data_IF_373134733378
#
_entry.id   IF_373134733378
#
_cell.length_a   1.000
_cell.length_b   1.000
_cell.length_c   1.000
_cell.angle_alpha   90.00
_cell.angle_beta   90.00
_cell.angle_gamma   90.00
#
_symmetry.space_group_name_H-M   'P 1'
#
loop_
_entity.id
_entity.type
_entity.pdbx_description
1 polymer ?
#
# COMPACT_ATOMS: atom_id res chain seq x y z
N UNK A 1 -26.13 -16.23 -2.23
CA UNK A 1 -26.10 -16.85 -0.38
C UNK A 1 -25.40 -18.13 -0.56
N UNK A 2 -24.05 -18.01 -0.77
CA UNK A 2 -23.84 -19.48 -0.91
C UNK A 2 -21.91 -19.82 -0.56
N UNK A 3 -21.52 -18.83 0.12
CA UNK A 3 -20.22 -18.64 0.67
C UNK A 3 -20.09 -18.92 1.81
N UNK A 4 -20.93 -17.84 2.55
CA UNK A 4 -20.30 -17.17 4.13
C UNK A 4 -21.10 -18.14 5.02
N UNK A 5 -22.04 -18.80 4.29
CA UNK A 5 -23.34 -20.25 5.27
C UNK A 5 -22.74 -21.35 5.10
N UNK A 6 -21.66 -21.42 4.49
CA UNK A 6 -21.37 -23.04 4.19
C UNK A 6 -19.13 -22.98 4.88
N UNK A 7 -19.03 -21.53 5.22
CA UNK A 7 -17.93 -21.11 6.25
C UNK A 7 -18.41 -21.69 7.23
N UNK A 8 -19.66 -20.82 8.03
CA UNK A 8 -20.06 -20.88 9.24
C UNK A 8 -20.22 -22.44 10.02
N UNK A 9 -20.54 -23.28 8.81
CA UNK A 9 -21.12 -24.55 9.28
C UNK A 9 -20.64 -25.41 9.24
N UNK A 10 -19.05 -25.26 9.27
CA UNK A 10 -17.81 -26.52 9.99
C UNK A 10 -16.97 -25.28 10.02
N UNK A 11 -16.09 -24.78 11.58
CA UNK A 11 -14.82 -24.05 11.00
C UNK A 11 -13.87 -24.97 10.85
N UNK A 12 -13.15 -24.94 9.41
CA UNK A 12 -11.80 -25.56 9.53
C UNK A 12 -11.11 -24.98 10.37
N UNK A 13 -10.28 -26.60 11.33
CA UNK A 13 -8.97 -26.05 12.21
C UNK A 13 -8.23 -25.63 10.97
N UNK A 14 -7.75 -24.40 11.52
CA UNK A 14 -6.20 -23.83 10.89
C UNK A 14 -5.15 -24.79 11.15
N UNK A 15 -4.06 -25.49 10.12
CA UNK A 15 -2.85 -25.78 10.40
C UNK A 15 -2.27 -24.85 10.71
N UNK A 16 -1.12 -25.66 10.85
CA UNK A 16 0.18 -24.41 11.59
C UNK A 16 1.02 -23.86 10.49
N UNK A 17 0.91 -24.79 9.08
CA UNK A 17 0.91 -23.58 8.16
C UNK A 17 0.16 -22.63 7.62
N UNK A 18 -1.02 -22.74 8.06
CA UNK A 18 -2.25 -21.45 7.88
C UNK A 18 -1.93 -20.57 9.00
N UNK A 19 -1.61 -20.72 9.91
CA UNK A 19 -1.03 -19.26 10.64
C UNK A 19 0.46 -18.93 10.29
N UNK A 20 1.18 -19.63 9.92
CA UNK A 20 3.02 -18.91 9.37
C UNK A 20 2.59 -17.83 8.21
N UNK A 21 1.42 -18.67 7.05
CA UNK A 21 1.00 -17.75 6.00
C UNK A 21 0.57 -16.82 6.25
N UNK A 22 -0.56 -16.91 7.09
CA UNK A 22 -1.09 -15.52 7.80
C UNK A 22 -0.13 -14.37 8.24
N UNK A 23 0.66 -14.91 9.10
CA UNK A 23 1.71 -13.82 9.99
C UNK A 23 2.44 -12.76 8.59
N UNK A 24 3.25 -14.11 8.05
CA UNK A 24 3.92 -13.58 6.45
C UNK A 24 2.90 -12.19 6.38
N UNK A 25 2.22 -12.58 5.50
CA UNK A 25 1.18 -12.09 4.83
C UNK A 25 0.60 -10.77 5.39
N UNK A 26 0.43 -11.37 7.09
CA UNK A 26 -0.24 -9.52 7.50
C UNK A 26 1.23 -8.57 8.16
N UNK A 27 2.08 -9.25 8.29
CA UNK A 27 3.55 -8.35 7.65
C UNK A 27 4.30 -7.70 6.94
N UNK A 28 3.81 -7.87 6.04
CA UNK A 28 3.91 -7.12 4.47
C UNK A 28 4.03 -5.52 4.64
N UNK A 29 2.56 -4.73 5.53
CA UNK A 29 2.72 -3.57 5.27
C UNK A 29 3.48 -2.91 6.66
N UNK A 30 3.86 -3.69 7.25
CA UNK A 30 4.61 -3.14 8.52
C UNK A 30 6.39 -2.88 7.91
N UNK A 31 6.81 -4.32 7.40
CA UNK A 31 7.70 -4.37 6.38
C UNK A 31 7.80 -3.57 5.33
N UNK A 32 6.61 -2.86 4.53
CA UNK A 32 6.60 -1.69 3.79
C UNK A 32 7.15 -0.17 4.31
N UNK A 33 6.09 -0.35 5.44
CA UNK A 33 6.04 1.02 6.24
C UNK A 33 7.26 1.56 7.00
N UNK A 34 8.00 0.58 7.26
CA UNK A 34 9.35 0.38 8.40
C UNK A 34 10.38 0.81 7.06
N UNK A 35 10.45 0.62 5.75
CA UNK A 35 10.97 0.31 4.76
C UNK A 35 10.77 2.05 4.52
N UNK A 36 10.15 2.83 3.93
CA UNK A 36 9.57 4.22 3.76
C UNK A 36 10.38 5.58 5.02
N UNK A 37 9.77 4.68 5.81
CA UNK A 37 10.20 5.28 7.07
C UNK A 37 12.23 5.64 7.57
N UNK A 38 12.81 4.15 7.07
CA UNK A 38 14.01 4.32 7.42
C UNK A 38 14.58 5.47 5.87
N UNK A 39 13.87 5.49 4.70
CA UNK A 39 14.97 5.95 3.51
C UNK A 39 14.52 7.47 3.79
N UNK A 40 13.54 8.37 4.85
CA UNK A 40 13.61 9.42 4.96
C UNK A 40 14.75 10.13 6.19
N UNK A 41 15.52 9.03 6.78
CA UNK A 41 16.19 9.34 7.03
C UNK A 41 17.45 9.67 6.11
N UNK A 42 18.91 10.08 7.54
CA UNK A 42 19.72 10.91 6.43
C UNK A 42 20.83 10.16 5.00
N UNK A 43 21.12 10.54 4.20
CA UNK A 43 21.29 9.76 3.41
C UNK A 43 20.14 8.87 2.55
N UNK A 44 19.06 8.76 3.01
CA UNK A 44 17.66 7.96 2.19
C UNK A 44 17.46 8.50 0.85
N UNK A 45 17.28 7.52 0.05
CA UNK A 45 16.76 8.07 -0.74
C UNK A 45 15.33 8.36 -1.21
N UNK A 46 13.98 8.49 0.03
CA UNK A 46 12.97 9.47 -0.27
C UNK A 46 13.04 11.13 -0.07
N UNK A 47 14.24 10.97 0.97
CA UNK A 47 15.01 11.99 1.31
C UNK A 47 15.29 13.34 0.64
N UNK A 48 16.15 12.68 -0.15
CA UNK A 48 17.19 12.81 -1.68
C UNK A 48 16.11 13.52 -2.63
N UNK A 49 15.17 12.28 -2.73
CA UNK A 49 14.31 12.82 -3.82
C UNK A 49 13.13 13.97 -3.66
N UNK A 50 12.69 13.79 -2.39
CA UNK A 50 12.21 15.24 -1.76
C UNK A 50 12.68 16.19 -2.14
N UNK A 51 13.90 16.61 -1.49
CA UNK A 51 15.32 17.56 -1.31
C UNK A 51 15.65 18.49 -3.10
N UNK A 52 15.11 17.35 -3.72
CA UNK A 52 15.31 17.33 -5.41
C UNK A 52 14.47 18.08 -6.00
N UNK A 53 13.01 17.70 -5.42
CA UNK A 53 11.77 17.98 -6.38
C UNK A 53 11.23 19.12 -5.96
N UNK A 54 10.63 20.03 -6.58
CA UNK A 54 9.81 20.77 -6.86
C UNK A 54 8.31 20.15 -6.03
N UNK A 55 7.43 20.88 -5.17
CA UNK A 55 6.63 19.99 -4.31
C UNK A 55 5.37 21.31 -4.89
N UNK A 56 4.24 20.43 -4.36
CA UNK A 56 2.84 21.53 -4.53
C UNK A 56 2.72 22.64 -3.10
N UNK A 57 2.26 23.43 -3.18
CA UNK A 57 2.02 24.16 -2.27
C UNK A 57 1.09 24.08 -1.20
N UNK A 58 0.21 22.99 -1.86
CA UNK A 58 -1.23 22.57 -0.96
C UNK A 58 -0.63 21.03 -0.01
N UNK A 59 0.28 20.79 -0.47
CA UNK A 59 0.83 19.34 0.76
C UNK A 59 1.97 19.59 1.36
N UNK A 60 2.28 18.68 2.66
CA UNK A 60 3.26 18.81 3.48
C UNK A 60 4.33 18.90 3.03
N UNK A 61 5.85 19.58 2.84
CA UNK A 61 6.81 19.34 1.94
C UNK A 61 8.41 18.49 2.66
N UNK A 62 7.95 17.88 3.66
CA UNK A 62 8.83 17.13 4.65
C UNK A 62 8.12 15.89 4.34
N UNK A 63 9.54 15.48 4.11
CA UNK A 63 9.40 13.81 3.78
C UNK A 63 8.92 13.01 4.78
N UNK A 64 9.40 13.25 5.80
CA UNK A 64 8.87 12.37 6.99
C UNK A 64 7.12 12.52 7.54
N UNK A 65 6.49 13.32 7.24
CA UNK A 65 5.44 13.29 7.18
C UNK A 65 4.63 12.51 6.39
N UNK A 66 5.22 12.81 5.32
CA UNK A 66 4.53 11.76 4.03
C UNK A 66 4.60 9.62 4.76
N UNK A 67 6.01 9.75 5.51
CA UNK A 67 6.09 8.60 5.39
C UNK A 67 5.27 7.99 6.70
N UNK A 68 5.15 9.02 7.54
CA UNK A 68 4.63 8.36 8.68
C UNK A 68 2.92 8.48 8.47
N UNK A 69 2.71 9.35 7.89
CA UNK A 69 0.95 8.92 7.34
C UNK A 69 0.84 7.48 6.71
N UNK A 70 2.19 7.46 5.94
CA UNK A 70 1.97 6.08 4.89
C UNK A 70 2.03 4.72 6.08
N UNK A 71 2.55 5.09 6.55
CA UNK A 71 3.13 3.68 7.83
C UNK A 71 1.80 3.89 8.82
N UNK A 72 1.05 4.74 9.47
CA UNK A 72 0.37 4.86 10.37
C UNK A 72 -0.97 4.16 9.72
N UNK A 73 -1.53 4.72 8.15
CA UNK A 73 -2.24 4.03 7.64
C UNK A 73 -2.25 2.86 6.95
N UNK A 74 -0.92 2.12 6.81
CA UNK A 74 -0.80 0.70 6.39
C UNK A 74 -1.21 0.11 7.30
N UNK A 75 -0.31 0.39 8.87
CA UNK A 75 -0.94 -0.25 10.16
C UNK A 75 -1.73 -1.20 10.35
N UNK A 76 -3.48 -0.62 9.91
CA UNK A 76 -3.80 -1.53 10.22
C UNK A 76 -3.95 -2.51 9.20
N UNK A 77 -3.62 -2.35 8.32
CA UNK A 77 -4.03 -3.58 6.94
C UNK A 77 -3.50 -4.98 7.56
N UNK A 78 -2.07 -5.14 8.58
CA UNK A 78 -1.95 -6.38 8.58
C UNK A 78 -3.19 -7.22 9.35
N UNK A 79 -3.77 -6.63 10.29
CA UNK A 79 -4.93 -6.98 10.85
C UNK A 79 -6.08 -7.26 9.90
N UNK A 80 -6.53 -5.91 9.08
CA UNK A 80 -7.39 -6.30 8.15
C UNK A 80 -7.35 -7.79 7.16
N UNK A 81 -6.15 -8.02 6.97
CA UNK A 81 -5.38 -8.84 5.69
C UNK A 81 -5.89 -10.42 6.60
N UNK A 82 -5.58 -11.09 7.81
CA UNK A 82 -5.79 -11.50 8.92
C UNK A 82 -7.31 -12.15 8.77
N UNK A 83 -8.02 -10.96 8.94
CA UNK A 83 -9.84 -11.14 9.09
C UNK A 83 -9.94 -11.74 7.65
N UNK A 84 -9.58 -11.15 6.57
CA UNK A 84 -9.84 -11.75 5.61
C UNK A 84 -9.77 -13.14 5.08
N UNK A 85 -8.32 -13.27 5.58
CA UNK A 85 -8.30 -14.73 5.67
C UNK A 85 -8.60 -15.88 6.72
N UNK A 86 -9.27 -15.26 7.44
CA UNK A 86 -10.24 -15.78 8.70
C UNK A 86 -11.65 -16.11 8.12
N UNK A 87 -12.45 -14.68 7.68
CA UNK A 87 -13.49 -15.40 7.25
C UNK A 87 -13.82 -16.12 6.15
N UNK A 88 -12.67 -16.02 5.09
CA UNK A 88 -12.75 -17.15 4.21
C UNK A 88 -12.51 -18.99 4.35
N UNK A 89 -11.97 -19.08 5.82
CA UNK A 89 -11.50 -20.23 5.99
C UNK A 89 -10.37 -20.39 5.09
N UNK A 90 -9.42 -19.70 5.23
CA UNK A 90 -8.00 -19.72 4.67
C UNK A 90 -7.82 -19.41 3.47
N UNK A 91 -6.39 -19.37 2.71
CA UNK A 91 -6.13 -18.84 1.12
C UNK A 91 -6.70 -20.22 0.52
N UNK A 92 -6.93 -21.24 0.26
CA UNK A 92 -7.77 -22.26 -0.33
C UNK A 92 -8.97 -21.29 -1.24
N UNK A 93 -9.35 -20.79 -0.48
CA UNK A 93 -10.82 -20.22 -1.40
C UNK A 93 -10.64 -19.14 -2.33
N UNK A 94 -11.16 -19.35 -4.06
CA UNK A 94 -11.13 -18.11 -4.62
C UNK A 94 -11.28 -16.51 -4.60
N UNK A 95 -12.39 -15.86 -3.80
CA UNK A 95 -12.45 -14.91 -3.39
C UNK A 95 -11.32 -14.18 -2.57
N UNK A 96 -10.97 -15.27 -1.64
CA UNK A 96 -9.33 -14.93 -0.70
C UNK A 96 -8.18 -14.74 -1.56
N UNK A 97 -8.32 -15.88 -2.39
CA UNK A 97 -6.86 -15.70 -3.55
C UNK A 97 -7.17 -14.62 -4.26
N UNK A 98 -7.82 -13.63 -4.61
CA UNK A 98 -8.19 -12.98 -5.68
C UNK A 98 -7.87 -11.64 -4.60
N UNK A 99 -8.35 -11.31 -3.86
CA UNK A 99 -8.02 -10.15 -2.31
C UNK A 99 -6.79 -9.91 -2.10
N UNK A 100 -6.04 -11.24 -1.72
CA UNK A 100 -4.59 -11.40 -1.43
C UNK A 100 -3.75 -11.25 -2.52
N UNK A 101 -3.92 -11.53 -3.82
CA UNK A 101 -3.28 -11.30 -4.76
C UNK A 101 -3.45 -10.02 -5.23
N UNK A 102 -4.30 -9.46 -5.17
CA UNK A 102 -4.49 -7.87 -5.32
C UNK A 102 -3.82 -7.16 -4.34
N UNK A 103 -4.14 -7.51 -3.05
CA UNK A 103 -2.92 -6.62 -1.98
C UNK A 103 -1.38 -6.81 -2.33
N UNK A 104 -1.02 -7.87 -2.88
CA UNK A 104 0.17 -8.65 -3.17
C UNK A 104 0.85 -7.58 -4.47
N UNK A 105 -0.32 -7.30 -5.01
CA UNK A 105 0.02 -6.64 -6.78
C UNK A 105 0.29 -4.64 -5.99
N UNK A 106 -0.69 -4.72 -5.04
CA UNK A 106 -0.50 -3.41 -4.46
C UNK A 106 1.50 -3.41 -3.38
N UNK A 107 1.26 -4.34 -3.13
CA UNK A 107 2.68 -4.59 -2.02
C UNK A 107 4.12 -4.65 -3.23
N UNK A 108 4.05 -4.76 -4.63
CA UNK A 108 5.12 -4.65 -5.65
C UNK A 108 4.83 -3.57 -6.36
N UNK A 109 3.68 -2.81 -6.32
CA UNK A 109 3.84 -1.76 -6.99
C UNK A 109 4.64 -0.80 -6.21
N UNK A 110 4.36 -0.51 -4.79
CA UNK A 110 5.16 -0.44 -4.02
C UNK A 110 6.94 -0.08 -3.61
N UNK A 111 7.18 -1.42 -4.42
CA UNK A 111 8.58 -1.63 -4.64
C UNK A 111 8.63 -0.95 -5.62
N UNK A 112 8.22 -1.10 -6.80
CA UNK A 112 8.67 0.06 -7.78
C UNK A 112 8.69 1.22 -7.81
N UNK A 113 7.70 1.50 -6.99
CA UNK A 113 8.01 3.35 -6.70
C UNK A 113 9.29 3.76 -5.88
N UNK A 114 9.24 2.60 -4.64
CA UNK A 114 10.66 3.06 -4.39
C UNK A 114 12.09 2.72 -5.16
N UNK A 115 11.77 1.89 -5.92
CA UNK A 115 13.51 2.38 -7.15
C UNK A 115 13.13 3.09 -7.96
N UNK A 116 11.58 4.00 -8.72
CA UNK A 116 11.60 4.61 -9.05
C UNK A 116 12.55 5.96 -8.77
N UNK A 117 12.18 6.32 -7.23
CA UNK A 117 12.44 7.53 -6.57
C UNK A 117 14.00 7.51 -6.62
N UNK A 118 14.42 5.85 -6.29
CA UNK A 118 15.85 5.97 -6.07
C UNK A 118 16.61 6.38 -7.30
N UNK A 119 16.01 6.12 -8.49
CA UNK A 119 16.39 6.65 -9.54
C UNK A 119 16.37 8.08 -9.90
N UNK A 120 15.41 8.75 -9.11
CA UNK A 120 14.96 10.21 -9.43
C UNK A 120 14.05 10.21 -11.00
N UNK A 121 13.17 9.57 -11.11
CA UNK A 121 12.26 9.87 -12.09
C UNK A 121 11.09 9.94 -11.55
N UNK A 122 10.60 11.07 -12.07
CA UNK A 122 9.30 11.33 -11.67
C UNK A 122 8.95 11.54 -12.25
N UNK A 123 8.60 11.07 -13.30
CA UNK A 123 7.31 10.30 -14.56
C UNK A 123 6.72 8.90 -13.99
N UNK A 124 8.06 8.02 -14.03
CA UNK A 124 7.92 6.83 -13.28
C UNK A 124 7.62 6.56 -12.13
N UNK A 125 7.42 7.35 -11.15
CA UNK A 125 7.59 7.45 -9.29
C UNK A 125 5.98 7.93 -9.92
N UNK A 126 5.25 9.20 -10.54
CA UNK A 126 4.01 9.58 -10.70
C UNK A 126 2.99 7.91 -10.65
N UNK A 127 3.69 7.54 -12.00
CA UNK A 127 2.66 6.26 -12.68
C UNK A 127 3.12 4.92 -11.68
N UNK A 128 3.95 5.04 -10.66
CA UNK A 128 4.14 4.09 -9.94
C UNK A 128 2.94 3.96 -8.58
N UNK A 129 3.20 5.26 -8.03
CA UNK A 129 2.52 5.84 -7.23
C UNK A 129 0.30 5.66 -7.43
N UNK A 130 0.28 5.78 -8.88
CA UNK A 130 -1.10 6.15 -9.43
C UNK A 130 -1.57 4.39 -9.29
N UNK A 131 -0.39 3.66 -9.56
CA UNK A 131 -0.59 2.22 -9.58
C UNK A 131 -1.00 1.97 -8.29
N UNK A 132 -0.33 1.90 -7.58
CA UNK A 132 -0.29 1.74 -6.38
C UNK A 132 -1.59 2.64 -5.29
N UNK A 133 -2.58 3.13 -5.52
CA UNK A 133 -3.77 3.76 -5.26
C UNK A 133 -4.59 3.16 -6.03
N UNK A 134 -4.32 2.61 -7.33
CA UNK A 134 -5.27 1.74 -8.44
C UNK A 134 -5.56 0.40 -7.58
N UNK A 135 -4.55 -0.27 -7.13
CA UNK A 135 -4.13 -1.50 -6.32
C UNK A 135 -4.88 -1.64 -4.63
N UNK A 136 -4.66 -0.45 -4.69
CA UNK A 136 -5.45 0.13 -2.95
C UNK A 136 -7.01 -0.06 -2.86
N UNK A 137 -7.48 0.65 -4.13
CA UNK A 137 -9.29 0.85 -4.33
C UNK A 137 -9.63 -0.27 -4.54
N UNK A 138 -8.39 -1.61 -5.53
CA UNK A 138 -8.90 -2.44 -5.79
C UNK A 138 -8.92 -3.47 -4.68
N UNK A 139 -8.00 -3.78 -4.03
CA UNK A 139 -7.90 -5.08 -2.77
C UNK A 139 -8.86 -4.28 -1.88
N UNK A 140 -9.29 -3.41 -1.96
CA UNK A 140 -10.04 -2.82 -0.65
C UNK A 140 -11.59 -2.93 -0.67
N UNK A 141 -11.95 -2.78 -2.47
CA UNK A 141 -12.85 -3.33 -2.77
C UNK A 141 -13.06 -4.71 -2.80
N UNK A 142 -11.96 -5.48 -2.99
CA UNK A 142 -12.51 -7.04 -2.77
C UNK A 142 -12.53 -7.49 -1.03
N UNK A 143 -11.77 -7.20 -0.33
CA UNK A 143 -11.79 -7.04 1.01
C UNK A 143 -13.35 -6.89 1.61
N UNK A 144 -13.70 -5.65 0.95
CA UNK A 144 -15.89 -5.83 1.50
C UNK A 144 -16.34 -6.62 1.05
N UNK A 145 -16.39 -7.37 -0.06
CA UNK A 145 -16.89 -8.40 -0.07
C UNK A 145 -16.89 -9.96 0.39
N UNK A 146 -15.17 -9.98 1.15
CA UNK A 146 -15.50 -10.79 2.39
C UNK A 146 -15.70 -10.63 3.68
N UNK A 147 -15.30 -9.22 3.85
CA UNK A 147 -15.54 -8.76 5.60
C UNK A 147 -15.28 -7.13 5.50
N UNK A 148 -16.39 -6.95 6.04
CA UNK A 148 -16.61 -5.66 6.04
C UNK A 148 -15.77 -4.56 6.51
N UNK A 149 -15.29 -5.20 8.08
CA UNK A 149 -14.37 -4.66 8.74
C UNK A 149 -13.09 -4.35 8.41
N UNK A 150 -12.69 -5.52 7.49
CA UNK A 150 -11.82 -5.77 7.19
C UNK A 150 -11.75 -4.44 5.61
N UNK A 151 -12.45 -4.49 4.87
CA UNK A 151 -12.95 -3.35 4.03
C UNK A 151 -12.51 -1.63 5.08
N UNK A 152 -13.32 -1.53 5.98
CA UNK A 152 -13.30 -0.07 6.49
C UNK A 152 -11.67 0.01 7.42
N UNK A 153 -11.03 -0.92 7.63
CA UNK A 153 -9.72 -1.27 8.09
C UNK A 153 -9.09 -0.73 7.37
N UNK A 154 -9.17 -0.73 5.74
CA UNK A 154 -8.28 -0.19 4.52
C UNK A 154 -8.57 1.43 4.40
N UNK A 155 -9.70 1.68 4.28
CA UNK A 155 -10.10 2.83 3.88
C UNK A 155 -9.29 4.43 4.15
N UNK A 156 -8.34 4.18 5.59
CA UNK A 156 -7.27 4.81 5.65
C UNK A 156 -6.01 5.31 4.64
N UNK A 157 -5.62 4.27 4.32
CA UNK A 157 -4.85 4.01 3.33
C UNK A 157 -4.70 4.08 1.97
N UNK A 158 -6.85 3.78 1.47
CA UNK A 158 -7.28 3.87 0.31
C UNK A 158 -6.55 5.55 -0.10
N UNK A 159 -7.82 6.33 0.57
CA UNK A 159 -7.56 7.81 0.94
C UNK A 159 -6.00 8.66 1.22
N UNK A 160 -4.95 8.18 1.39
CA UNK A 160 -3.70 8.16 1.70
C UNK A 160 -3.07 7.54 0.10
N UNK A 161 -3.09 6.44 -0.46
CA UNK A 161 -2.80 6.47 -1.39
C UNK A 161 -3.06 7.41 -2.87
N UNK A 162 -4.43 7.32 -2.84
CA UNK A 162 -5.27 8.61 -3.66
C UNK A 162 -4.54 9.74 -3.57
N UNK A 163 -4.46 10.37 -2.32
CA UNK A 163 -3.59 11.64 -2.16
C UNK A 163 -2.16 11.83 -2.96
N UNK A 164 -1.59 10.69 -2.31
CA UNK A 164 0.31 10.35 -2.57
C UNK A 164 -0.20 10.63 -4.15
N UNK A 165 -0.77 9.28 -5.03
CA UNK A 165 -0.87 9.74 -6.27
C UNK A 165 -0.63 11.19 -6.29
N UNK A 166 -1.99 11.98 -6.01
CA UNK A 166 -2.05 13.15 -7.03
C UNK A 166 -0.94 13.84 -6.58
N UNK A 167 -0.57 13.64 -5.34
CA UNK A 167 1.05 14.63 -4.74
C UNK A 167 1.94 14.53 -5.68
N UNK A 168 2.62 13.07 -6.28
CA UNK A 168 3.62 12.99 -6.90
C UNK A 168 3.35 13.15 -8.20
N UNK A 169 2.35 13.00 -8.71
CA UNK A 169 1.23 13.79 -9.88
C UNK A 169 2.01 15.06 -10.75
N UNK A 170 1.51 15.72 -9.33
CA UNK A 170 1.72 17.42 -9.12
C UNK A 170 3.18 17.68 -9.35
N UNK A 171 4.10 16.82 -8.19
CA UNK A 171 5.53 17.10 -8.62
C UNK A 171 6.20 16.30 -9.83
N UNK A 172 5.50 15.77 -10.78
CA UNK A 172 6.14 15.49 -11.78
C UNK A 172 5.56 16.98 -12.67
N UNK A 173 4.12 17.06 -12.82
CA UNK A 173 4.23 18.07 -13.71
C UNK A 173 5.02 19.45 -13.34
N UNK A 174 5.17 19.74 -12.27
CA UNK A 174 6.14 20.47 -12.12
C UNK A 174 7.70 20.53 -12.10
N UNK A 175 7.80 19.51 -12.21
CA UNK A 175 9.55 18.54 -12.90
C UNK A 175 9.67 18.81 -14.25
N UNK A 176 8.67 18.78 -14.88
CA UNK A 176 8.13 19.05 -16.02
C UNK A 176 8.17 20.51 -16.97
N UNK A 177 7.58 21.18 -16.20
CA UNK A 177 7.23 22.86 -16.33
C UNK A 177 8.58 23.80 -15.55
N UNK A 178 9.48 23.23 -14.92
CA UNK A 178 10.79 24.20 -14.61
C UNK A 178 12.10 23.42 -15.42
N UNK A 179 12.93 24.71 -15.82
CA UNK A 179 14.07 24.35 -16.13
C UNK A 179 15.15 23.65 -15.75
N UNK A 180 15.38 22.06 -15.93
CA UNK A 180 16.22 21.41 -15.05
C UNK A 180 17.74 22.80 -14.33
N UNK A 181 17.53 23.04 -13.63
CA UNK A 181 18.89 23.59 -12.77
C UNK A 181 20.14 22.75 -13.01
N UNK A 182 20.92 23.05 -13.65
CA UNK A 182 21.93 21.77 -14.63
C UNK A 182 22.64 22.30 -12.52
N UNK A 183 23.15 20.75 -12.45
CA UNK A 183 24.54 21.31 -10.84
C UNK A 183 25.81 21.58 -11.65
#
# INVERSE_FOLDING_TARGET
MSALIQAAKNPRIWTQNDYVNVGIISAIPLSVGLTELKSVGEGGYLRKFFERSTKPNWGSQNPKFHAMTSFLTLAPLGYATYRVIKASAGLANTPSKVAIGLYGVHALLTNVYGNEVSKQNHSNVAMAKAGVAGAAIAFAMAYRNIDKMAFQLSLPHVAYAIFAAAYHYQMYRLSVGEPIKSL
#
